data_IF_605183780995
#
_entry.id   IF_605183780995
#
_cell.length_a   1.000
_cell.length_b   1.000
_cell.length_c   1.000
_cell.angle_alpha   90.00
_cell.angle_beta   90.00
_cell.angle_gamma   90.00
#
_symmetry.space_group_name_H-M   'P 1'
#
loop_
_entity.id
_entity.type
_entity.pdbx_description
1 polymer ?
#
# COMPACT_ATOMS: atom_id res chain seq x y z
N UNK A 1 -26.80 31.84 -24.42
CA UNK A 1 -27.11 31.07 -22.92
C UNK A 1 -27.44 30.05 -22.94
N UNK A 2 -28.10 29.09 -24.29
CA UNK A 2 -28.01 28.01 -23.86
C UNK A 2 -27.16 26.99 -24.21
N UNK A 3 -25.63 27.49 -24.48
CA UNK A 3 -24.20 26.40 -24.57
C UNK A 3 -23.58 27.00 -24.01
N UNK A 4 -23.50 28.05 -22.76
CA UNK A 4 -22.94 28.39 -21.25
C UNK A 4 -23.98 27.07 -20.39
N UNK A 5 -25.42 26.78 -20.68
CA UNK A 5 -25.99 26.01 -19.96
C UNK A 5 -25.63 24.68 -20.01
N UNK A 6 -25.33 24.27 -21.49
CA UNK A 6 -24.94 22.71 -21.55
C UNK A 6 -23.85 22.55 -21.66
N UNK A 7 -22.86 23.47 -21.44
CA UNK A 7 -21.05 23.45 -20.79
C UNK A 7 -21.57 22.92 -19.32
N UNK A 8 -21.88 23.49 -18.71
CA UNK A 8 -21.98 23.67 -17.34
C UNK A 8 -22.68 21.92 -17.27
N UNK A 9 -23.89 21.81 -17.57
CA UNK A 9 -24.32 20.35 -17.70
C UNK A 9 -23.42 19.40 -17.76
N UNK A 10 -23.00 19.52 -18.93
CA UNK A 10 -21.57 18.76 -19.34
C UNK A 10 -20.39 18.37 -18.32
N UNK A 11 -20.35 19.51 -17.70
CA UNK A 11 -18.83 19.26 -16.68
C UNK A 11 -19.62 18.66 -15.13
N UNK A 12 -20.81 19.01 -15.14
CA UNK A 12 -21.73 18.26 -13.67
C UNK A 12 -21.83 17.00 -13.99
N UNK A 13 -21.64 16.41 -15.20
CA UNK A 13 -21.93 15.07 -15.68
C UNK A 13 -20.85 14.13 -15.97
N UNK A 14 -19.66 14.80 -15.61
CA UNK A 14 -18.35 13.99 -15.80
C UNK A 14 -18.12 12.85 -14.93
N UNK A 15 -17.96 11.75 -15.13
CA UNK A 15 -17.58 10.54 -14.52
C UNK A 15 -16.22 11.35 -13.35
N UNK A 16 -16.15 11.54 -11.82
CA UNK A 16 -15.28 11.77 -11.05
C UNK A 16 -14.32 10.48 -11.52
N UNK A 17 -13.06 10.66 -11.54
CA UNK A 17 -12.16 9.86 -12.00
C UNK A 17 -12.35 8.70 -10.48
N UNK A 18 -12.89 7.40 -10.39
CA UNK A 18 -12.78 6.40 -9.74
C UNK A 18 -11.34 6.37 -9.63
N UNK A 19 -11.21 7.19 -8.07
CA UNK A 19 -9.40 6.50 -8.03
C UNK A 19 -9.90 4.64 -7.33
N UNK A 20 -9.33 4.34 -8.38
CA UNK A 20 -9.10 2.77 -8.17
C UNK A 20 -7.80 2.82 -7.06
N UNK A 21 -7.74 2.59 -5.94
CA UNK A 21 -6.66 2.47 -4.88
C UNK A 21 -7.01 0.95 -5.64
N UNK A 22 -5.22 1.16 -6.12
CA UNK A 22 -4.78 -0.53 -6.71
C UNK A 22 -4.90 -1.51 -5.23
N UNK A 23 -5.46 -2.37 -5.10
CA UNK A 23 -5.21 -3.46 -4.52
C UNK A 23 -3.90 -3.18 -2.88
N UNK A 24 -4.10 -3.12 -2.41
CA UNK A 24 -2.77 -3.16 -1.51
C UNK A 24 -2.24 -4.62 -1.19
N UNK A 25 -1.59 -4.99 -1.91
CA UNK A 25 -1.39 -6.46 -1.51
C UNK A 25 0.30 -6.31 -0.43
N UNK A 26 -0.02 -6.86 0.84
CA UNK A 26 1.72 -7.20 1.53
C UNK A 26 2.01 -8.04 0.90
N UNK A 27 1.46 -9.58 0.99
CA UNK A 27 2.14 -10.55 -0.48
C UNK A 27 1.02 -11.11 -1.34
N UNK A 28 1.33 -10.94 -2.53
CA UNK A 28 0.33 -11.76 -3.76
C UNK A 28 0.85 -12.62 -4.30
N UNK A 29 0.30 -13.93 -4.42
CA UNK A 29 0.61 -15.33 -5.01
C UNK A 29 1.90 -15.72 -4.83
N UNK A 30 2.22 -15.48 -3.04
CA UNK A 30 3.44 -16.16 -2.43
C UNK A 30 4.21 -15.32 -2.87
N UNK A 31 4.78 -14.32 -3.38
CA UNK A 31 5.51 -13.17 -3.37
C UNK A 31 5.20 -12.02 -2.43
N UNK A 32 6.62 -11.67 -1.84
CA UNK A 32 6.50 -10.43 -1.27
C UNK A 32 6.27 -8.98 -1.96
N UNK A 33 4.87 -7.79 -1.93
CA UNK A 33 4.84 -6.54 -2.14
C UNK A 33 5.02 -5.81 -1.63
N UNK A 34 5.10 -6.47 -0.41
CA UNK A 34 5.73 -5.29 0.73
C UNK A 34 6.97 -5.16 1.20
N UNK A 35 7.29 -4.22 2.04
CA UNK A 35 8.42 -4.11 2.88
C UNK A 35 8.62 -4.12 4.38
N UNK A 36 8.68 -4.21 5.63
CA UNK A 36 8.90 -3.86 6.85
C UNK A 36 9.73 -2.97 7.04
N UNK A 37 9.18 -1.16 6.64
CA UNK A 37 10.41 -0.42 7.26
C UNK A 37 10.85 0.13 8.41
N UNK A 38 11.47 -0.13 9.00
CA UNK A 38 12.01 0.30 10.79
C UNK A 38 13.01 1.17 10.99
N UNK A 39 12.61 2.28 12.00
CA UNK A 39 13.94 3.39 12.27
C UNK A 39 15.35 2.59 12.67
N UNK A 40 16.52 3.01 12.43
CA UNK A 40 17.74 2.63 12.66
C UNK A 40 17.75 3.06 13.86
N UNK A 41 16.98 3.61 14.50
CA UNK A 41 17.26 4.12 16.17
C UNK A 41 16.24 3.50 17.07
N UNK A 42 15.68 2.49 16.65
CA UNK A 42 14.83 1.52 16.91
C UNK A 42 15.16 0.81 18.72
N UNK A 43 14.08 0.36 19.01
CA UNK A 43 14.32 -0.33 20.42
C UNK A 43 14.28 -1.75 20.14
N UNK A 44 15.24 -2.46 21.11
CA UNK A 44 15.06 -3.97 21.21
C UNK A 44 13.93 -4.36 21.03
N UNK A 45 12.58 -4.17 21.55
CA UNK A 45 11.18 -5.03 21.83
C UNK A 45 11.00 -4.53 20.15
N UNK A 46 11.03 -3.29 19.58
CA UNK A 46 10.47 -3.27 18.49
C UNK A 46 10.78 -3.81 17.50
N UNK A 47 12.69 -4.17 17.59
CA UNK A 47 13.54 -5.34 16.45
C UNK A 47 12.69 -6.64 16.35
N UNK A 48 12.46 -7.13 18.00
CA UNK A 48 11.45 -8.31 17.84
C UNK A 48 10.52 -8.09 17.63
N UNK A 49 9.46 -6.81 17.25
CA UNK A 49 8.09 -7.39 17.24
C UNK A 49 7.96 -7.21 15.24
N UNK A 50 9.15 -6.64 14.71
CA UNK A 50 9.13 -6.53 13.27
C UNK A 50 9.65 -7.85 12.94
N UNK A 51 10.77 -8.85 13.71
CA UNK A 51 10.97 -9.84 13.39
C UNK A 51 9.56 -10.87 13.47
N UNK A 52 8.81 -10.77 14.19
CA UNK A 52 7.80 -11.51 14.86
C UNK A 52 6.66 -11.43 13.52
N UNK A 53 6.46 -10.08 13.16
CA UNK A 53 5.30 -9.75 12.43
C UNK A 53 6.00 -10.70 10.77
N UNK A 54 7.47 -10.47 10.40
CA UNK A 54 7.42 -11.11 9.05
C UNK A 54 7.14 -12.69 9.63
N UNK A 55 7.76 -13.25 10.45
CA UNK A 55 7.34 -14.93 10.52
C UNK A 55 6.03 -15.11 10.44
N UNK A 56 4.89 -14.38 11.07
CA UNK A 56 3.60 -14.80 10.84
C UNK A 56 3.11 -14.13 9.59
N UNK A 57 3.62 -13.13 8.80
CA UNK A 57 3.16 -13.45 7.49
C UNK A 57 3.68 -14.74 6.86
N UNK A 58 5.14 -14.80 7.19
CA UNK A 58 5.89 -16.24 6.47
C UNK A 58 4.96 -17.48 6.87
N UNK A 59 4.35 -17.50 7.48
CA UNK A 59 3.58 -18.55 8.12
C UNK A 59 1.96 -18.85 7.38
N UNK A 60 1.81 -17.52 7.03
CA UNK A 60 0.26 -17.31 6.28
C UNK A 60 0.80 -17.79 5.26
N UNK A 61 1.31 -17.37 4.57
CA UNK A 61 1.38 -16.95 3.16
C UNK A 61 2.59 -17.45 2.12
N UNK A 62 3.46 -17.94 3.20
CA UNK A 62 4.59 -18.78 2.52
C UNK A 62 5.65 -17.33 2.21
N UNK A 63 5.74 -16.37 1.83
CA UNK A 63 6.32 -15.23 1.41
C UNK A 63 6.93 -14.73 2.74
N UNK A 64 8.27 -14.61 2.64
CA UNK A 64 9.38 -13.57 3.79
C UNK A 64 9.77 -11.74 3.33
N UNK A 65 8.72 -11.25 4.09
CA UNK A 65 9.28 -10.45 3.38
C UNK A 65 9.94 -9.62 3.86
N UNK A 66 10.84 -8.40 3.26
CA UNK A 66 12.11 -7.79 3.46
C UNK A 66 12.10 -6.91 4.73
N UNK A 67 13.15 -6.80 6.45
CA UNK A 67 12.90 -5.85 6.56
C UNK A 67 14.23 -5.02 6.51
N UNK A 68 13.70 -3.63 5.93
CA UNK A 68 14.80 -2.25 5.85
C UNK A 68 14.80 -1.23 6.71
N UNK A 69 15.51 -0.55 6.48
CA UNK A 69 15.68 1.06 6.96
C UNK A 69 15.28 2.09 6.37
N UNK A 70 15.19 1.71 5.07
CA UNK A 70 14.55 3.14 4.10
C UNK A 70 13.67 2.08 2.90
N UNK A 71 12.67 2.51 2.23
CA UNK A 71 12.18 1.77 1.38
C UNK A 71 13.04 1.34 -0.07
N UNK A 72 12.88 0.57 -0.64
CA UNK A 72 13.87 0.44 -2.01
C UNK A 72 13.41 0.40 -3.00
N UNK A 73 11.75 1.09 -3.38
CA UNK A 73 11.23 1.12 -4.64
C UNK A 73 10.33 -0.36 -5.43
#
# INVERSE_FOLDING_TARGET
MKALLTLVAAILLAPLPATHAADAFIVEDGQPRAEIVISADLSRMQRVAAHEFRMQIEKISGARLPIVTAPSG
#
